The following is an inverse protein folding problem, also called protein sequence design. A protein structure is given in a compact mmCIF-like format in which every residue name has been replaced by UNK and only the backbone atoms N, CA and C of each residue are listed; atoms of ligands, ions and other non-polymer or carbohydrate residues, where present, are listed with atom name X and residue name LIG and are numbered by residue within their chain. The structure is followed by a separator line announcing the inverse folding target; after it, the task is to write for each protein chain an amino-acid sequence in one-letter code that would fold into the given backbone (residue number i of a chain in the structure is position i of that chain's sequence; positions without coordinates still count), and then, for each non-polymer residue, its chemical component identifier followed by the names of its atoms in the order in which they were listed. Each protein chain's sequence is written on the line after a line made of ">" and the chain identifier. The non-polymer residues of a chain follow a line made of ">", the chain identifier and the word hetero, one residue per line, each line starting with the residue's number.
data_IF_374059903605
#
_entry.id   IF_374059903605
#
_cell.length_a   1.000
_cell.length_b   1.000
_cell.length_c   1.000
_cell.angle_alpha   90.00
_cell.angle_beta   90.00
_cell.angle_gamma   90.00
#
_symmetry.space_group_name_H-M   'P 1'
#
loop_
_entity.id
_entity.type
_entity.pdbx_description
1 polymer ?
#
# COMPACT_ATOMS: atom_id res chain seq x y z
N UNK A 1 15.08 -27.54 -11.62
CA UNK A 1 15.08 -26.93 -10.29
C UNK A 1 14.55 -25.48 -11.27
N UNK A 2 13.57 -24.88 -9.76
CA UNK A 2 13.31 -23.57 -10.66
C UNK A 2 13.55 -22.64 -9.23
N UNK A 3 14.56 -21.64 -9.59
CA UNK A 3 14.62 -21.20 -8.13
C UNK A 3 13.60 -19.97 -8.04
N UNK A 4 13.32 -19.35 -6.49
CA UNK A 4 12.38 -18.73 -6.52
C UNK A 4 11.97 -17.34 -7.11
N UNK A 5 11.29 -17.28 -7.83
CA UNK A 5 11.16 -15.86 -8.60
C UNK A 5 10.77 -14.77 -7.81
N UNK A 6 11.91 -13.49 -7.92
CA UNK A 6 12.26 -12.51 -7.18
C UNK A 6 12.23 -11.57 -8.42
N UNK A 7 11.54 -10.16 -7.77
CA UNK A 7 11.54 -8.91 -8.88
C UNK A 7 12.94 -8.32 -8.41
N UNK A 8 13.47 -8.13 -9.86
CA UNK A 8 14.55 -6.91 -9.72
C UNK A 8 13.83 -5.85 -9.72
N UNK A 9 14.78 -4.43 -8.88
CA UNK A 9 14.19 -3.32 -8.69
C UNK A 9 13.09 -2.84 -10.14
N UNK A 10 14.52 -2.77 -11.00
CA UNK A 10 13.77 -2.90 -12.09
C UNK A 10 12.64 -3.05 -12.76
N UNK A 11 12.32 -4.35 -12.25
CA UNK A 11 11.22 -5.29 -12.90
C UNK A 11 9.84 -4.86 -12.14
N UNK A 12 10.06 -4.56 -11.11
CA UNK A 12 9.21 -4.24 -10.02
C UNK A 12 8.69 -2.51 -10.13
N UNK A 13 9.43 -1.67 -10.25
CA UNK A 13 9.17 -0.24 -10.74
C UNK A 13 8.53 -0.46 -11.79
N UNK A 14 8.50 -1.11 -12.95
CA UNK A 14 7.87 -0.87 -14.04
C UNK A 14 6.09 -1.46 -13.81
N UNK A 15 6.26 -2.50 -13.09
CA UNK A 15 5.06 -3.47 -12.87
C UNK A 15 4.04 -2.19 -12.05
N UNK A 16 4.64 -1.95 -10.42
CA UNK A 16 3.98 -0.88 -10.18
C UNK A 16 3.47 0.75 -10.91
N UNK A 17 4.82 1.29 -11.74
CA UNK A 17 4.50 2.20 -12.63
C UNK A 17 3.46 1.39 -13.78
N UNK A 18 3.51 0.52 -14.17
CA UNK A 18 1.94 0.12 -14.95
C UNK A 18 1.08 -0.03 -14.29
N UNK A 19 0.61 -0.50 -13.01
CA UNK A 19 -0.23 -0.52 -12.08
C UNK A 19 -0.84 1.14 -12.06
N UNK A 20 0.08 1.88 -11.68
CA UNK A 20 -0.25 3.50 -11.70
C UNK A 20 -0.98 3.72 -12.64
N UNK A 21 -0.24 3.63 -13.34
CA UNK A 21 -1.25 3.90 -14.72
C UNK A 21 -2.48 3.52 -15.32
N UNK A 22 -3.01 2.32 -14.66
CA UNK A 22 -4.36 1.87 -14.26
C UNK A 22 -4.97 2.30 -13.89
N UNK A 23 -4.33 2.17 -12.26
CA UNK A 23 -5.49 3.39 -11.59
C UNK A 23 -5.68 4.81 -12.27
N UNK A 24 -4.88 5.44 -12.68
CA UNK A 24 -5.06 6.83 -12.87
C UNK A 24 -6.03 6.90 -13.96
N UNK A 25 -6.51 5.81 -15.16
CA UNK A 25 -7.16 5.44 -16.46
C UNK A 25 -8.51 5.16 -15.48
N UNK A 26 -8.60 5.08 -14.43
CA UNK A 26 -9.60 4.05 -13.64
C UNK A 26 -10.26 2.58 -13.94
N UNK A 27 -9.07 2.06 -14.27
CA UNK A 27 -8.91 0.43 -14.49
C UNK A 27 -8.73 -0.04 -13.01
N UNK A 28 -9.37 -0.02 -12.26
CA UNK A 28 -9.02 -0.01 -10.86
C UNK A 28 -8.87 -2.20 -10.56
N UNK A 29 -10.18 -2.84 -11.91
CA UNK A 29 -9.84 -4.27 -11.39
C UNK A 29 -8.56 -4.73 -12.18
N UNK A 30 -8.19 -4.15 -13.46
CA UNK A 30 -6.68 -4.38 -14.12
C UNK A 30 -5.35 -4.21 -13.66
N UNK A 31 -5.22 -2.99 -12.54
CA UNK A 31 -4.78 -2.69 -11.72
C UNK A 31 -4.28 -3.91 -10.45
N UNK A 32 -5.65 -4.05 -9.71
CA UNK A 32 -5.96 -4.78 -8.64
C UNK A 32 -5.06 -6.33 -8.65
N UNK A 33 -5.33 -6.75 -10.65
CA UNK A 33 -5.26 -8.22 -10.75
C UNK A 33 -3.37 -8.19 -11.19
N UNK A 34 -3.12 -7.30 -11.34
CA UNK A 34 -1.52 -7.16 -11.82
C UNK A 34 -0.88 -6.90 -10.44
N UNK A 35 -1.39 -6.30 -9.16
CA UNK A 35 -0.51 -6.34 -8.38
C UNK A 35 -0.58 -7.34 -7.49
N UNK A 36 -2.15 -8.09 -7.04
CA UNK A 36 -2.20 -9.42 -6.32
C UNK A 36 -1.66 -10.81 -7.28
N UNK A 37 -1.27 -10.74 -8.34
CA UNK A 37 -0.37 -11.42 -9.17
C UNK A 37 1.18 -11.61 -8.61
N UNK A 38 1.21 -10.09 -8.47
CA UNK A 38 2.93 -9.67 -7.95
C UNK A 38 2.82 -9.90 -6.66
N UNK A 39 2.13 -9.36 -5.77
CA UNK A 39 1.97 -9.96 -4.81
C UNK A 39 2.39 -11.85 -3.89
N UNK A 40 1.73 -11.72 -5.32
CA UNK A 40 1.36 -13.67 -4.36
C UNK A 40 3.11 -14.09 -4.63
N UNK A 41 4.00 -13.64 -6.00
CA UNK A 41 5.01 -13.93 -6.50
C UNK A 41 6.28 -13.72 -5.74
N UNK A 42 5.74 -12.62 -4.81
CA UNK A 42 7.11 -11.63 -3.81
C UNK A 42 6.01 -11.00 -2.93
N UNK A 43 5.59 -11.97 -1.89
CA UNK A 43 4.88 -11.45 -0.98
C UNK A 43 5.49 -11.19 0.19
N UNK A 44 6.89 -11.06 0.26
CA UNK A 44 7.58 -10.03 1.31
C UNK A 44 8.29 -8.62 0.99
N UNK A 45 7.64 -8.61 -0.50
CA UNK A 45 7.97 -7.20 -1.31
C UNK A 45 7.06 -5.70 -0.54
N UNK A 46 7.52 -5.38 0.30
CA UNK A 46 6.66 -3.64 0.81
C UNK A 46 6.50 -2.90 -0.30
N UNK A 47 7.05 -2.82 -1.59
CA UNK A 47 6.93 -1.89 -2.55
C UNK A 47 5.70 -2.29 -3.27
N UNK A 48 4.93 -3.63 -3.23
CA UNK A 48 4.38 -4.15 -4.03
C UNK A 48 3.05 -4.11 -3.31
N UNK A 49 3.41 -4.49 -1.47
CA UNK A 49 2.16 -4.83 -1.02
C UNK A 49 1.24 -2.96 -0.66
N UNK A 50 2.33 -2.14 -0.44
CA UNK A 50 1.93 -0.73 -0.90
C UNK A 50 1.28 -0.66 -1.58
N UNK A 51 1.58 -0.53 -2.94
CA UNK A 51 0.69 -0.64 -4.18
C UNK A 51 0.05 -1.41 -4.30
N UNK A 52 -0.52 -2.57 -3.87
CA UNK A 52 -1.85 -3.38 -3.90
C UNK A 52 -2.80 -2.81 -2.65
N UNK A 53 -2.33 -2.04 -1.50
CA UNK A 53 -3.05 -1.75 -0.53
C UNK A 53 -3.95 -0.12 -1.12
N UNK A 54 -2.95 0.60 -1.72
CA UNK A 54 -3.41 1.68 -2.54
C UNK A 54 -4.64 1.68 -3.50
N UNK A 55 -3.72 0.62 -4.60
CA UNK A 55 -5.08 0.40 -5.28
C UNK A 55 -6.67 -0.58 -4.86
N UNK A 56 -6.29 -1.18 -3.48
CA UNK A 56 -7.59 -1.66 -3.13
C UNK A 56 -8.44 -0.35 -2.34
N UNK A 57 -7.83 0.85 -1.80
CA UNK A 57 -8.38 2.13 -1.48
C UNK A 57 -8.90 3.00 -3.09
N UNK A 58 -8.09 2.98 -3.69
CA UNK A 58 -8.99 3.59 -5.17
C UNK A 58 -9.89 2.85 -5.74
N UNK A 59 -9.78 1.48 -5.40
CA UNK A 59 -10.99 0.32 -5.73
C UNK A 59 -12.13 0.53 -4.79
N UNK A 60 -12.06 1.57 -3.23
CA UNK A 60 -12.90 1.33 -2.77
C UNK A 60 -12.79 -0.12 -1.72
N UNK A 61 -12.04 -0.67 -1.83
CA UNK A 61 -12.12 -1.87 -1.27
C UNK A 61 -11.48 -1.50 0.35
N UNK A 62 -11.98 -0.91 1.00
CA UNK A 62 -11.49 -0.19 2.05
C UNK A 62 -10.86 -1.19 3.24
N UNK A 63 -11.73 -2.21 3.50
CA UNK A 63 -11.62 -3.32 4.49
C UNK A 63 -10.06 -3.81 4.12
N UNK A 64 -9.99 -4.30 2.98
CA UNK A 64 -8.67 -5.25 2.17
C UNK A 64 -7.67 -3.87 2.62
N UNK A 65 -7.66 -2.79 2.19
CA UNK A 65 -6.64 -1.49 2.15
C UNK A 65 -6.49 -1.62 3.76
N UNK A 66 -7.17 -1.73 4.52
CA UNK A 66 -6.94 -1.19 6.21
C UNK A 66 -6.39 -2.98 6.62
N UNK A 67 -6.84 -4.12 6.19
CA UNK A 67 -6.28 -4.94 6.49
C UNK A 67 -4.72 -5.09 6.25
N UNK A 68 -4.44 -5.01 5.16
CA UNK A 68 -3.18 -5.14 4.06
C UNK A 68 -1.89 -3.82 4.92
N UNK A 69 -2.36 -2.60 4.94
CA UNK A 69 -1.85 -1.61 6.18
C UNK A 69 -1.74 -1.86 7.71
N UNK A 70 -2.60 -2.23 8.36
CA UNK A 70 -2.42 -3.23 9.56
C UNK A 70 -1.27 -4.24 9.48
N UNK A 71 -1.17 -5.11 8.71
CA UNK A 71 -0.25 -6.44 8.75
C UNK A 71 1.18 -5.53 8.46
N UNK A 72 1.04 -4.63 7.30
CA UNK A 72 2.34 -3.78 6.98
C UNK A 72 2.86 -3.22 8.53
N UNK A 73 2.20 -2.92 9.21
CA UNK A 73 2.83 -1.75 10.01
C UNK A 73 2.95 -2.72 11.17
N UNK A 74 2.63 -3.63 11.55
CA UNK A 74 2.42 -4.58 12.79
C UNK A 74 3.68 -5.62 12.09
N UNK A 75 4.30 -5.96 11.07
CA UNK A 75 5.05 -6.84 10.53
C UNK A 75 6.47 -6.16 10.20
N UNK A 76 6.36 -5.03 9.95
CA UNK A 76 7.57 -4.22 9.48
C UNK A 76 7.68 -2.68 10.79
N UNK A 77 6.71 -2.75 10.98
CA UNK A 77 7.04 -1.66 12.45
C UNK A 77 6.67 -0.47 12.00
N UNK A 78 6.07 0.76 12.61
CA UNK A 78 5.66 1.81 12.55
C UNK A 78 7.32 2.89 12.81
N UNK A 79 7.55 3.74 11.87
CA UNK A 79 8.63 4.13 11.36
C UNK A 79 8.68 5.12 10.03
N UNK A 80 9.48 5.74 9.80
CA UNK A 80 9.56 6.71 8.17
C UNK A 80 9.50 5.98 7.02
N UNK A 81 9.42 4.53 6.75
CA UNK A 81 9.86 4.07 6.13
C UNK A 81 8.51 3.32 5.60
N UNK A 82 7.65 3.23 6.55
CA UNK A 82 6.08 2.57 6.69
C UNK A 82 5.18 3.37 6.66
N UNK A 83 5.53 5.03 7.33
CA UNK A 83 4.45 6.03 7.12
C UNK A 83 3.73 5.99 6.03
N UNK A 84 3.48 5.69 4.89
CA UNK A 84 2.79 5.63 3.69
C UNK A 84 1.55 4.62 4.09
N UNK A 85 1.59 3.32 4.36
CA UNK A 85 0.85 2.73 5.16
C UNK A 85 -0.38 3.31 5.99
N UNK A 86 0.51 4.19 6.96
CA UNK A 86 -0.66 5.03 8.05
C UNK A 86 -0.97 5.80 6.92
N UNK A 87 -1.55 6.80 5.92
CA UNK A 87 -2.06 7.26 5.32
C UNK A 87 -3.15 6.50 4.40
N UNK A 88 -2.74 5.41 3.80
CA UNK A 88 -3.58 4.29 3.39
C UNK A 88 -4.15 4.44 4.60
N UNK A 89 -3.92 3.63 6.02
CA UNK A 89 -5.32 3.52 7.04
C UNK A 89 -6.03 4.64 7.31
N UNK A 90 -5.55 5.76 7.50
CA UNK A 90 -6.39 7.25 7.94
C UNK A 90 -7.51 6.29 6.29
N UNK A 91 -7.01 6.77 5.57
CA UNK A 91 -8.20 6.43 4.51
C UNK A 91 -8.85 5.97 4.52
N UNK A 92 -8.70 4.32 3.85
CA UNK A 92 -9.66 3.35 4.83
C UNK A 92 -10.65 3.87 5.83
N UNK A 93 -9.81 4.17 7.31
CA UNK A 93 -10.41 3.93 8.21
C UNK A 93 -11.57 5.44 8.03
N UNK A 94 -11.26 6.17 7.45
CA UNK A 94 -12.25 7.41 7.56
C UNK A 94 -13.85 7.14 6.49
N UNK A 95 -12.85 6.28 5.45
CA UNK A 95 -14.26 6.02 4.89
C UNK A 95 -15.36 4.65 5.14
N UNK A 96 -14.22 3.61 5.84
CA UNK A 96 -15.20 3.01 7.19
C UNK A 96 -16.00 3.56 8.40
N UNK A 97 -16.11 5.09 8.32
CA UNK A 97 -16.71 5.64 9.14
C UNK A 97 -16.20 5.37 10.86
N UNK A 98 -15.03 5.25 10.67
CA UNK A 98 -14.13 5.12 11.84
C UNK A 98 -13.10 6.38 12.27
N UNK A 99 -13.62 7.68 12.75
CA UNK A 99 -13.08 9.00 12.29
C UNK A 99 -11.81 9.04 13.49
N UNK A 100 -12.25 8.48 14.51
CA UNK A 100 -11.14 8.89 15.60
C UNK A 100 -9.76 8.11 15.54
N UNK A 101 -10.01 6.78 14.56
CA UNK A 101 -9.03 5.96 14.44
C UNK A 101 -8.15 6.61 13.39
N UNK A 102 -8.92 7.08 12.41
CA UNK A 102 -8.61 7.65 11.24
C UNK A 102 -7.55 8.89 11.58
N UNK A 103 -7.93 9.49 12.89
CA UNK A 103 -7.19 11.23 13.27
C UNK A 103 -5.95 10.54 13.46
N UNK A 104 -5.70 9.24 14.50
CA UNK A 104 -4.95 9.30 15.01
C UNK A 104 -3.70 8.64 14.22
N UNK A 105 -4.34 7.61 12.74
CA UNK A 105 -3.08 7.32 12.14
C UNK A 105 -2.82 8.70 11.12
N UNK A 106 -3.22 9.51 11.02
CA UNK A 106 -3.10 10.84 10.03
C UNK A 106 -2.02 11.43 11.05
N UNK A 107 -2.26 11.47 12.52
CA UNK A 107 -1.26 12.26 12.91
C UNK A 107 0.13 11.41 13.27
N UNK A 108 0.01 10.42 13.11
CA UNK A 108 1.17 9.54 13.50
C UNK A 108 2.13 9.56 11.95
N UNK A 109 0.94 9.28 11.15
CA UNK A 109 2.23 10.04 9.50
C UNK A 109 2.81 11.14 9.31
N UNK A 110 1.85 12.23 10.13
CA UNK A 110 2.63 13.62 10.48
C UNK A 110 3.40 13.57 10.93
N UNK A 111 3.53 12.70 11.89
CA UNK A 111 5.05 12.62 13.25
C UNK A 111 6.07 12.60 12.15
N UNK A 112 5.88 11.25 12.22
CA UNK A 112 7.13 10.50 10.96
C UNK A 112 7.40 11.51 9.89
N UNK A 113 6.71 11.96 9.16
CA UNK A 113 7.31 12.92 7.79
C UNK A 113 7.56 14.27 8.20
N UNK A 114 6.99 14.93 9.23
CA UNK A 114 7.60 16.56 9.64
C UNK A 114 8.69 16.27 9.32
N UNK A 115 10.00 15.95 9.77
CA UNK A 115 11.16 16.61 9.41
C UNK A 115 11.72 16.22 7.90
N UNK A 116 10.81 15.57 7.28
CA UNK A 116 11.38 15.08 5.68
C UNK A 116 11.36 16.46 5.21
N UNK A 117 10.59 17.68 5.71
CA UNK A 117 10.63 19.07 4.77
C UNK A 117 11.58 20.19 5.20
N UNK A 118 12.15 19.61 6.11
CA UNK A 118 12.97 21.15 6.81
C UNK A 118 13.98 20.90 6.12
#
# INVERSE_FOLDING_TARGET
>A
MSEPLSLSPANREWLLALAFVYLQQNHHKKALTLLQATAKLCPEDAYVTRGLAFACLKAARYKDALTLSDRSLRELGVKQETAPFLLIRSHALWALERPEEARKSLKKYHQLTRNSFV
#
